data_IF_048926263013
#
_entry.id   IF_048926263013
#
_cell.length_a   1.000
_cell.length_b   1.000
_cell.length_c   1.000
_cell.angle_alpha   90.00
_cell.angle_beta   90.00
_cell.angle_gamma   90.00
#
_symmetry.space_group_name_H-M   'P 1'
#
loop_
_entity.id
_entity.type
_entity.pdbx_description
1 polymer ?
#
# COMPACT_ATOMS: atom_id res chain seq x y z
N UNK A 1 14.24 7.90 -6.35
CA UNK A 1 14.20 6.30 -5.65
C UNK A 1 16.41 6.59 -6.14
N UNK A 2 16.60 5.74 -5.09
CA UNK A 2 18.12 5.89 -5.41
C UNK A 2 18.37 3.80 -5.74
N UNK A 3 17.45 2.97 -5.25
CA UNK A 3 18.10 1.95 -5.84
C UNK A 3 19.11 1.17 -5.40
N UNK A 4 20.03 1.98 -4.44
CA UNK A 4 20.98 1.26 -3.95
C UNK A 4 21.29 0.62 -2.49
N UNK A 5 22.01 0.10 -1.66
CA UNK A 5 22.24 0.08 -0.50
C UNK A 5 22.07 1.07 0.35
N UNK A 6 21.40 2.07 0.20
CA UNK A 6 21.29 3.79 0.83
C UNK A 6 20.29 3.79 1.27
N UNK A 7 20.43 4.19 3.15
CA UNK A 7 18.81 4.64 3.65
C UNK A 7 19.45 6.28 3.88
N UNK A 8 17.91 7.10 3.83
CA UNK A 8 18.62 8.10 4.53
C UNK A 8 17.57 7.95 6.34
N UNK A 9 17.88 8.97 7.37
CA UNK A 9 17.26 8.88 8.61
C UNK A 9 16.61 10.43 8.64
N UNK A 10 15.47 10.12 8.99
CA UNK A 10 14.99 11.51 10.08
C UNK A 10 14.16 11.11 11.42
N UNK A 11 14.78 11.75 11.98
CA UNK A 11 13.78 12.44 13.76
C UNK A 11 12.36 12.98 13.19
N UNK A 12 11.22 12.48 14.19
CA UNK A 12 10.07 12.82 14.14
C UNK A 12 9.88 13.39 15.59
N UNK A 13 8.85 13.66 15.82
CA UNK A 13 8.49 14.62 17.37
C UNK A 13 7.16 13.68 17.52
N UNK A 14 6.40 13.99 16.93
CA UNK A 14 4.97 13.38 16.96
C UNK A 14 4.30 12.48 15.85
N UNK A 15 2.95 11.22 16.49
CA UNK A 15 2.18 10.50 14.88
C UNK A 15 2.03 11.32 14.02
N UNK A 16 2.03 12.51 13.88
CA UNK A 16 1.32 13.68 12.66
C UNK A 16 2.50 13.82 12.12
N UNK A 17 3.71 14.81 12.96
CA UNK A 17 4.52 14.96 12.06
C UNK A 17 5.24 13.05 11.25
N UNK A 18 5.25 12.58 11.97
CA UNK A 18 5.45 11.16 11.05
C UNK A 18 4.75 10.80 10.00
N UNK A 19 3.58 11.00 9.95
CA UNK A 19 2.53 10.96 8.56
C UNK A 19 2.78 11.82 7.74
N UNK A 20 3.16 13.11 8.13
CA UNK A 20 3.46 13.98 7.53
C UNK A 20 4.95 13.26 6.50
N UNK A 21 6.07 13.53 7.03
CA UNK A 21 7.25 12.69 6.22
C UNK A 21 6.91 11.78 5.76
N UNK A 22 5.94 10.69 6.04
CA UNK A 22 5.57 9.55 5.35
C UNK A 22 5.26 9.85 3.81
N UNK A 23 3.82 10.68 4.00
CA UNK A 23 3.22 11.24 2.90
C UNK A 23 3.78 12.54 2.00
N UNK A 24 4.86 12.92 2.06
CA UNK A 24 5.61 14.13 1.71
C UNK A 24 6.34 13.39 0.50
N UNK A 25 5.67 12.75 0.08
CA UNK A 25 6.27 12.38 -1.56
C UNK A 25 5.38 11.67 -2.27
N UNK A 26 5.53 11.43 -3.54
CA UNK A 26 4.70 11.79 -4.90
C UNK A 26 4.64 9.93 -4.97
N UNK A 27 5.66 9.43 -4.59
CA UNK A 27 5.03 7.82 -4.48
C UNK A 27 4.15 7.55 -3.11
N UNK A 28 3.68 6.21 -3.20
CA UNK A 28 2.89 5.61 -2.56
C UNK A 28 2.88 3.81 -2.95
N UNK A 29 4.26 3.43 -2.59
CA UNK A 29 4.03 1.67 -2.93
C UNK A 29 3.93 1.32 -2.14
N UNK A 30 4.52 1.14 -0.97
CA UNK A 30 4.54 0.35 0.30
C UNK A 30 5.43 1.25 1.39
N UNK A 31 4.48 0.84 2.44
CA UNK A 31 5.38 1.91 3.71
C UNK A 31 5.41 0.23 4.76
N UNK A 32 6.04 0.90 5.82
CA UNK A 32 6.35 0.23 7.40
C UNK A 32 6.37 0.91 8.51
N UNK A 33 6.10 0.39 9.91
CA UNK A 33 5.52 0.73 10.87
C UNK A 33 5.74 -0.22 12.13
N UNK A 34 6.69 0.27 12.50
CA UNK A 34 6.77 -0.60 14.14
C UNK A 34 6.80 0.51 15.47
N UNK A 35 5.81 -0.70 15.93
CA UNK A 35 5.25 -0.30 17.52
C UNK A 35 4.99 -1.31 18.02
N UNK A 36 4.88 -1.60 19.32
CA UNK A 36 4.03 -2.49 20.28
C UNK A 36 2.12 -1.98 20.59
N UNK A 37 1.87 -0.92 20.14
CA UNK A 37 0.96 -0.09 20.71
C UNK A 37 -0.51 -0.31 19.25
N UNK A 38 -1.22 -1.35 19.96
CA UNK A 38 -1.97 -1.56 18.87
C UNK A 38 -2.56 -0.20 18.29
N UNK A 39 -3.43 0.38 18.71
CA UNK A 39 -4.35 1.45 18.87
C UNK A 39 -3.60 2.72 18.07
N UNK A 40 -1.52 2.62 18.29
CA UNK A 40 -1.14 3.19 17.19
C UNK A 40 -0.83 2.71 15.77
N UNK A 41 -0.72 1.52 15.72
CA UNK A 41 -0.63 0.44 14.25
C UNK A 41 -1.77 0.68 13.49
N UNK A 42 -3.19 0.74 14.15
CA UNK A 42 -3.99 1.07 13.16
C UNK A 42 -4.71 2.15 12.55
N UNK A 43 -4.18 3.28 14.02
CA UNK A 43 -4.06 4.69 13.56
C UNK A 43 -3.53 5.32 12.25
N UNK A 44 -2.33 4.92 12.17
CA UNK A 44 -0.99 4.99 11.61
C UNK A 44 -1.06 4.58 10.04
N UNK A 45 -1.40 2.79 10.08
CA UNK A 45 -1.73 2.45 9.26
C UNK A 45 -2.44 2.69 7.88
N UNK A 46 -4.10 3.15 8.52
CA UNK A 46 -4.72 4.15 8.27
C UNK A 46 -4.49 5.06 7.35
N UNK A 47 -3.74 6.14 7.93
CA UNK A 47 -3.10 7.20 7.32
C UNK A 47 -2.12 6.86 6.59
N UNK A 48 -1.33 5.98 5.93
CA UNK A 48 0.20 6.09 5.43
C UNK A 48 -1.22 5.66 4.05
N UNK A 49 -0.35 6.31 2.70
CA UNK A 49 -0.85 6.59 1.71
C UNK A 49 -0.01 5.84 0.78
N UNK A 50 -0.04 4.91 1.38
CA UNK A 50 0.45 3.12 0.56
C UNK A 50 -0.28 2.07 0.24
N UNK A 51 0.00 1.80 -0.81
CA UNK A 51 -0.60 0.38 -1.49
C UNK A 51 -0.59 -0.93 -0.27
N UNK A 52 0.59 -1.24 0.22
CA UNK A 52 0.79 -2.01 1.27
C UNK A 52 1.50 -1.64 2.38
N UNK A 53 0.94 -1.79 4.25
CA UNK A 53 1.56 -1.26 4.80
C UNK A 53 1.82 -2.76 5.52
N UNK A 54 2.59 -2.59 5.82
CA UNK A 54 3.50 -3.20 6.93
C UNK A 54 3.75 -2.90 8.51
N UNK A 55 3.19 -4.07 9.58
CA UNK A 55 3.39 -3.47 10.64
C UNK A 55 4.09 -4.83 11.40
N UNK A 56 5.14 -3.91 12.04
CA UNK A 56 6.16 -5.03 13.16
C UNK A 56 7.00 -5.51 12.05
N UNK A 57 7.03 -6.01 10.41
CA UNK A 57 7.68 -6.56 9.58
C UNK A 57 8.09 -5.66 8.51
N UNK A 58 8.54 -6.45 7.27
CA UNK A 58 9.25 -5.37 5.87
C UNK A 58 9.40 -6.55 4.67
N UNK A 59 8.95 -6.29 4.06
CA UNK A 59 8.88 -6.43 2.87
C UNK A 59 8.52 -8.04 2.74
N UNK A 60 7.65 -8.36 3.63
CA UNK A 60 6.75 -9.86 3.85
C UNK A 60 5.41 -9.95 2.30
N UNK A 61 5.56 -11.14 1.79
CA UNK A 61 4.26 -10.87 0.63
C UNK A 61 3.82 -12.15 1.04
N UNK A 62 2.57 -12.56 0.36
CA UNK A 62 1.54 -14.05 0.39
C UNK A 62 1.08 -13.45 -1.16
N UNK A 63 1.16 -14.40 -1.98
CA UNK A 63 0.34 -14.34 -3.29
C UNK A 63 -1.25 -14.50 -3.03
N UNK A 64 -1.27 -14.55 -2.04
CA UNK A 64 -3.21 -14.35 -1.67
C UNK A 64 -3.43 -12.37 -1.73
N UNK A 65 -2.36 -12.08 -1.02
CA UNK A 65 -2.70 -10.43 -0.67
C UNK A 65 -2.24 -9.70 -1.92
N UNK A 66 -2.78 -9.11 -2.33
CA UNK A 66 -2.85 -7.93 -3.11
C UNK A 66 -1.56 -7.17 -2.93
N UNK A 67 -0.97 -6.87 -4.20
CA UNK A 67 0.34 -5.72 -4.30
C UNK A 67 0.41 -4.52 -5.15
N UNK A 68 0.33 -3.48 -5.06
CA UNK A 68 0.33 -2.57 -5.72
C UNK A 68 0.23 -0.96 -5.03
N UNK A 69 0.72 0.21 -5.87
CA UNK A 69 0.74 1.46 -5.28
C UNK A 69 -0.37 2.27 -5.42
N UNK A 70 -0.51 3.13 -4.67
CA UNK A 70 -1.15 4.74 -4.88
C UNK A 70 -0.32 5.61 -5.91
N UNK A 71 -0.66 6.87 -6.00
CA UNK A 71 0.19 8.06 -6.77
C UNK A 71 0.56 7.42 -8.30
N UNK A 72 1.78 8.29 -7.79
CA UNK A 72 2.52 8.27 -8.78
C UNK A 72 3.50 6.98 -8.92
N UNK A 73 3.17 5.68 -7.91
CA UNK A 73 3.44 4.23 -8.08
C UNK A 73 2.59 3.64 -8.67
N UNK A 74 1.36 4.06 -9.43
CA UNK A 74 0.89 3.00 -10.33
C UNK A 74 -0.74 3.01 -9.94
N UNK A 75 -1.05 2.03 -10.39
CA UNK A 75 -2.65 2.12 -10.20
C UNK A 75 -2.70 0.05 -10.58
N UNK A 76 -4.18 -0.30 -10.20
CA UNK A 76 -4.58 -1.60 -10.37
C UNK A 76 -3.84 -2.16 -9.44
N UNK A 77 -3.88 -3.75 -8.92
CA UNK A 77 -2.93 -4.70 -8.34
C UNK A 77 -2.72 -5.81 -8.96
N UNK A 78 -1.53 -6.34 -8.44
CA UNK A 78 -1.00 -7.74 -8.47
C UNK A 78 -1.07 -8.73 -7.43
N UNK A 79 -1.16 -9.84 -7.95
CA UNK A 79 -1.31 -10.89 -6.96
C UNK A 79 -2.84 -11.19 -6.32
N UNK A 80 -3.20 -12.06 -5.09
CA UNK A 80 -4.68 -11.81 -5.00
C UNK A 80 -5.80 -11.98 -6.03
N UNK A 81 -7.21 -12.57 -5.34
CA UNK A 81 -7.87 -12.08 -6.39
C UNK A 81 -8.02 -11.14 -6.76
N UNK A 82 -7.94 -9.65 -6.92
CA UNK A 82 -8.02 -8.46 -7.32
C UNK A 82 -6.78 -8.20 -8.33
N UNK A 83 -5.77 -9.11 -8.86
CA UNK A 83 -5.31 -9.20 -10.06
C UNK A 83 -5.63 -10.05 -11.10
N UNK A 84 -6.86 -10.68 -10.90
CA UNK A 84 -7.74 -11.27 -11.85
C UNK A 84 -8.40 -10.60 -12.83
N UNK A 85 -8.91 -9.04 -12.14
CA UNK A 85 -9.71 -8.24 -12.74
C UNK A 85 -8.72 -7.60 -13.75
N UNK A 86 -7.46 -7.42 -13.67
CA UNK A 86 -6.46 -7.28 -14.53
C UNK A 86 -6.56 -7.76 -15.80
N UNK A 87 -6.50 -8.97 -15.68
CA UNK A 87 -6.82 -9.99 -17.07
C UNK A 87 -8.27 -10.36 -17.60
N UNK A 88 -9.11 -10.07 -16.84
CA UNK A 88 -10.51 -10.44 -17.14
C UNK A 88 -11.24 -9.22 -18.08
N UNK A 89 -11.93 -9.57 -19.20
CA UNK A 89 -12.79 -8.27 -19.52
C UNK A 89 -14.47 -8.76 -18.96
N UNK A 90 -14.78 -8.18 -18.06
CA UNK A 90 -16.75 -8.40 -17.80
C UNK A 90 -17.74 -8.11 -19.36
N UNK A 91 -18.36 -9.05 -19.67
CA UNK A 91 -19.48 -8.93 -20.37
C UNK A 91 -20.76 -9.08 -19.90
N UNK A 92 -21.54 -8.22 -20.09
CA UNK A 92 -23.54 -8.78 -19.67
C UNK A 92 -23.96 -8.62 -21.06
N UNK A 93 -24.66 -10.00 -21.18
CA UNK A 93 -25.32 -10.41 -21.98
C UNK A 93 -27.06 -10.25 -21.26
N UNK A 94 -27.78 -9.51 -22.20
CA UNK A 94 -29.07 -9.77 -21.83
C UNK A 94 -29.27 -10.64 -22.98
N UNK A 95 -30.61 -11.59 -22.52
CA UNK A 95 -31.60 -12.16 -23.81
C UNK A 95 -33.60 -11.98 -23.63
N UNK A 96 -33.78 -11.59 -23.96
CA UNK A 96 -35.29 -10.73 -23.89
C UNK A 96 -36.10 -12.17 -24.04
N UNK A 97 -37.10 -13.15 -23.94
CA UNK A 97 -37.69 -14.02 -23.94
C UNK A 97 -39.32 -13.64 -24.21
N UNK A 98 -39.69 -12.37 -24.21
CA UNK A 98 -41.40 -12.08 -24.66
C UNK A 98 -41.08 -10.81 -25.53
#
# INVERSE_FOLDING_TARGET
EIFGPVVAVMKFSSDDDAIALANDHMYGLAAGLWTNDLRRAHRLAARLEAGTVWVNTYNFYDPAAPFGGYKESGFGRELGMHALAEYTQTKTVWIDLN
#
